data_IF_410292448006
#
_entry.id   IF_410292448006
#
_cell.length_a   1.000
_cell.length_b   1.000
_cell.length_c   1.000
_cell.angle_alpha   90.00
_cell.angle_beta   90.00
_cell.angle_gamma   90.00
#
_symmetry.space_group_name_H-M   'P 1'
#
loop_
_entity.id
_entity.type
_entity.pdbx_description
1 polymer ?
#
# COMPACT_ATOMS: atom_id res chain seq x y z
N UNK A 1 26.90 27.68 -5.99
CA UNK A 1 27.19 26.65 -5.26
C UNK A 1 25.90 25.69 -4.27
N UNK A 2 25.56 24.52 -5.29
CA UNK A 2 24.45 23.36 -4.79
C UNK A 2 24.73 22.63 -3.74
N UNK A 3 24.37 22.86 -2.73
CA UNK A 3 24.19 21.94 -1.21
C UNK A 3 23.91 20.39 -2.20
N UNK A 4 24.57 19.65 -2.72
CA UNK A 4 24.04 18.16 -2.54
C UNK A 4 23.75 17.76 -1.17
N UNK A 5 22.42 17.51 -1.24
CA UNK A 5 21.79 16.99 0.13
C UNK A 5 22.04 15.61 -0.23
N UNK A 6 23.30 14.96 0.40
CA UNK A 6 23.44 13.80 0.13
C UNK A 6 22.51 12.95 1.11
N UNK A 7 21.95 11.75 0.22
CA UNK A 7 21.19 10.50 1.19
C UNK A 7 22.54 10.38 1.95
N UNK A 8 22.46 10.89 3.42
CA UNK A 8 23.25 10.21 4.17
C UNK A 8 22.67 8.69 4.60
N UNK A 9 23.50 8.09 4.21
CA UNK A 9 23.63 6.58 4.20
C UNK A 9 23.85 6.29 5.37
N UNK A 10 23.47 6.62 6.60
CA UNK A 10 23.12 5.49 7.84
C UNK A 10 23.38 3.93 6.86
N UNK A 11 24.60 3.83 7.36
CA UNK A 11 24.51 1.92 6.68
C UNK A 11 23.56 1.37 7.61
N UNK A 12 22.59 0.78 6.55
CA UNK A 12 21.17 0.30 6.62
C UNK A 12 21.76 -0.86 7.95
N UNK A 13 20.95 -0.61 8.64
CA UNK A 13 21.48 -1.61 10.19
C UNK A 13 21.42 -3.12 9.16
N UNK A 14 22.38 -4.13 9.57
CA UNK A 14 22.46 -5.35 9.03
C UNK A 14 21.45 -5.79 9.29
N UNK A 15 20.89 -7.00 8.14
CA UNK A 15 19.52 -7.60 8.34
C UNK A 15 18.82 -7.82 9.35
N UNK A 16 18.05 -8.14 10.28
CA UNK A 16 17.80 -8.37 11.06
C UNK A 16 16.29 -9.99 11.18
N UNK A 17 17.04 -10.89 11.34
CA UNK A 17 16.19 -11.60 11.26
C UNK A 17 14.87 -12.21 11.60
N UNK A 18 13.33 -12.40 11.32
CA UNK A 18 12.07 -12.12 11.90
C UNK A 18 11.72 -12.82 12.38
N UNK A 19 12.54 -13.85 13.35
CA UNK A 19 12.63 -14.77 14.32
C UNK A 19 13.37 -16.21 13.40
N UNK A 20 12.58 -17.52 13.99
CA UNK A 20 13.50 -19.05 13.45
C UNK A 20 12.71 -19.22 12.59
N UNK A 21 11.24 -18.45 11.98
CA UNK A 21 10.48 -19.33 11.02
C UNK A 21 11.36 -18.26 9.55
N UNK A 22 11.75 -19.17 8.76
CA UNK A 22 12.25 -18.40 7.64
C UNK A 22 10.81 -17.69 7.03
N UNK A 23 10.96 -16.71 6.56
CA UNK A 23 9.74 -15.78 5.92
C UNK A 23 9.40 -16.13 4.63
N UNK A 24 8.00 -16.69 4.12
CA UNK A 24 8.25 -17.21 2.97
C UNK A 24 8.52 -16.54 2.10
N UNK A 25 8.62 -16.72 0.77
CA UNK A 25 8.84 -16.24 -0.27
C UNK A 25 7.81 -14.90 -0.53
N UNK A 26 6.87 -15.10 0.13
CA UNK A 26 5.41 -14.11 -0.46
C UNK A 26 5.22 -13.07 0.74
N UNK A 27 6.51 -13.47 2.05
CA UNK A 27 6.22 -12.59 3.26
C UNK A 27 6.07 -10.98 3.05
N UNK A 28 6.27 -9.95 1.94
CA UNK A 28 5.43 -8.53 2.06
C UNK A 28 4.80 -9.04 0.69
N UNK A 29 4.63 -9.96 -0.28
CA UNK A 29 4.66 -10.49 -1.72
C UNK A 29 3.25 -9.69 -1.85
N UNK A 30 2.67 -9.43 -2.72
CA UNK A 30 1.12 -8.98 -3.59
C UNK A 30 1.02 -7.60 -3.25
N UNK A 31 1.10 -6.55 -4.15
CA UNK A 31 0.77 -5.30 -4.12
C UNK A 31 1.47 -4.04 -3.08
N UNK A 32 0.82 -2.83 -3.32
CA UNK A 32 1.51 -1.47 -2.78
C UNK A 32 1.13 -1.22 -1.28
N UNK A 33 0.29 -2.21 -0.91
CA UNK A 33 0.09 -1.85 0.44
C UNK A 33 0.72 -2.04 1.60
N UNK A 34 0.26 -1.23 2.79
CA UNK A 34 0.93 -0.74 3.92
C UNK A 34 1.09 -1.89 4.73
N UNK A 35 2.45 -2.09 4.99
CA UNK A 35 3.23 -3.40 5.98
C UNK A 35 3.68 -2.99 6.81
N UNK A 36 3.95 -1.93 7.22
CA UNK A 36 4.76 -1.03 8.40
C UNK A 36 4.54 0.01 8.94
N UNK A 37 4.01 0.24 10.04
CA UNK A 37 3.75 1.39 10.53
C UNK A 37 4.85 2.00 12.00
N UNK A 38 4.86 3.05 12.49
CA UNK A 38 5.55 2.90 13.74
C UNK A 38 4.98 3.16 14.48
N UNK A 39 4.62 3.48 15.88
CA UNK A 39 3.97 4.19 16.99
C UNK A 39 4.84 4.84 17.46
N UNK A 40 4.04 6.11 18.28
CA UNK A 40 4.48 7.02 18.66
C UNK A 40 5.84 7.09 19.68
N UNK A 41 5.94 5.89 20.43
CA UNK A 41 6.78 5.46 21.56
C UNK A 41 8.30 5.32 20.40
N UNK A 42 8.20 4.85 19.18
CA UNK A 42 9.38 4.58 18.38
C UNK A 42 9.33 3.52 17.86
N UNK A 43 8.29 2.26 18.17
CA UNK A 43 8.40 0.82 17.79
C UNK A 43 7.95 0.78 16.35
N UNK A 44 8.59 0.00 16.08
CA UNK A 44 7.65 -0.61 14.56
C UNK A 44 6.91 -1.92 14.89
N UNK A 45 6.02 -1.77 13.92
CA UNK A 45 5.25 -3.01 13.75
C UNK A 45 5.22 -3.95 11.94
N UNK A 46 5.97 -4.54 11.87
CA UNK A 46 5.58 -5.22 10.33
C UNK A 46 4.29 -6.72 10.02
N UNK A 47 3.36 -6.03 9.40
CA UNK A 47 2.64 -7.32 8.90
C UNK A 47 3.56 -8.28 8.19
N UNK A 48 3.21 -9.24 7.79
CA UNK A 48 3.86 -10.50 7.44
C UNK A 48 2.98 -11.67 6.82
N UNK A 49 3.26 -12.58 5.90
CA UNK A 49 2.86 -13.61 5.84
C UNK A 49 3.71 -14.62 6.26
N UNK A 50 3.54 -15.66 6.99
CA UNK A 50 4.18 -17.01 7.36
C UNK A 50 3.77 -18.30 7.24
N UNK A 51 4.39 -19.37 6.76
CA UNK A 51 3.92 -20.17 6.71
C UNK A 51 3.92 -21.18 7.70
N UNK A 52 2.69 -21.62 8.45
CA UNK A 52 2.97 -22.29 9.51
C UNK A 52 1.51 -23.78 9.14
N UNK A 53 2.81 -24.75 8.92
CA UNK A 53 2.41 -26.12 9.24
C UNK A 53 1.86 -26.22 7.41
N UNK A 54 2.36 -25.45 6.66
CA UNK A 54 2.49 -25.34 4.95
C UNK A 54 1.17 -24.27 5.26
N UNK A 55 0.38 -23.78 5.52
CA UNK A 55 -0.41 -22.85 5.16
C UNK A 55 -0.17 -21.28 5.71
N UNK A 56 -0.86 -20.75 4.67
CA UNK A 56 0.23 -19.00 4.63
C UNK A 56 -0.77 -18.62 5.94
N UNK A 57 -0.28 -17.87 6.96
CA UNK A 57 -1.21 -16.94 8.13
C UNK A 57 -0.14 -15.49 8.12
N UNK A 58 -1.28 -14.91 8.03
CA UNK A 58 -0.79 -13.61 8.66
C UNK A 58 -0.14 -13.43 9.99
N UNK A 59 0.56 -12.73 10.45
CA UNK A 59 1.47 -12.20 11.48
C UNK A 59 1.80 -11.08 11.55
N UNK A 60 2.02 -10.33 12.72
CA UNK A 60 2.77 -9.00 13.01
C UNK A 60 3.84 -9.13 14.25
N UNK A 61 4.68 -8.72 13.43
CA UNK A 61 6.04 -8.56 14.50
C UNK A 61 6.13 -7.22 14.87
N UNK A 62 6.99 -7.31 15.76
CA UNK A 62 7.27 -5.45 16.83
C UNK A 62 8.16 -5.08 17.03
N UNK A 63 9.09 -4.11 16.52
CA UNK A 63 10.66 -4.08 16.97
C UNK A 63 10.92 -2.85 17.73
N UNK A 64 11.24 -2.52 18.83
CA UNK A 64 12.28 -1.05 18.93
C UNK A 64 13.71 -0.62 18.42
N UNK A 65 13.48 0.44 17.82
CA UNK A 65 14.65 0.93 16.70
C UNK A 65 15.86 -0.10 16.98
N UNK A 66 16.14 -0.77 15.93
CA UNK A 66 17.73 -1.12 16.13
C UNK A 66 17.41 -2.77 16.92
N UNK A 67 16.13 -3.17 17.72
CA UNK A 67 16.13 -4.41 18.56
C UNK A 67 15.98 -5.85 17.67
N UNK A 68 15.43 -6.56 18.05
CA UNK A 68 14.70 -8.15 17.58
C UNK A 68 13.33 -7.79 17.54
N UNK A 69 13.06 -8.20 16.47
CA UNK A 69 11.92 -8.90 16.33
C UNK A 69 10.91 -9.64 17.32
N UNK A 70 10.10 -9.28 17.47
CA UNK A 70 8.77 -10.13 18.45
C UNK A 70 7.54 -10.36 17.57
N UNK A 71 7.30 -11.73 17.89
CA UNK A 71 5.93 -11.99 17.13
C UNK A 71 4.65 -11.80 18.13
N UNK A 72 3.60 -10.90 17.56
CA UNK A 72 2.11 -10.43 18.59
C UNK A 72 1.60 -11.69 18.54
N UNK A 73 0.24 -11.66 19.11
CA UNK A 73 -0.35 -12.77 19.19
C UNK A 73 -1.07 -12.78 17.91
N UNK A 74 -1.65 -14.32 17.22
CA UNK A 74 -2.04 -14.31 16.12
C UNK A 74 -3.51 -13.33 16.06
N UNK A 75 -3.37 -13.03 14.70
CA UNK A 75 -4.52 -12.00 14.95
C UNK A 75 -6.12 -13.22 14.33
N UNK A 76 -5.67 -14.00 14.15
CA UNK A 76 -6.77 -14.65 13.94
C UNK A 76 -6.50 -16.01 14.14
N UNK A 77 -7.72 -17.01 15.42
CA UNK A 77 -7.18 -18.27 15.58
C UNK A 77 -8.12 -19.83 14.48
N UNK A 78 -8.41 -19.11 13.35
CA UNK A 78 -9.21 -20.07 12.28
C UNK A 78 -8.54 -21.11 12.44
N UNK A 79 -6.73 -20.67 12.28
CA UNK A 79 -5.90 -21.87 11.34
C UNK A 79 -6.22 -21.89 9.86
N UNK A 80 -7.13 -21.03 9.14
CA UNK A 80 -7.10 -20.92 7.70
C UNK A 80 -6.28 -20.21 6.94
N UNK A 81 -6.05 -20.79 5.77
CA UNK A 81 -4.70 -19.46 4.72
C UNK A 81 -5.28 -18.65 4.72
N UNK A 82 -4.35 -17.22 5.31
CA UNK A 82 -4.51 -15.71 5.30
C UNK A 82 -2.93 -15.24 4.82
N UNK A 83 -3.69 -14.27 4.11
CA UNK A 83 -2.77 -13.81 3.15
C UNK A 83 -2.99 -11.97 2.92
N UNK A 84 -2.06 -11.58 2.46
CA UNK A 84 -2.31 -10.15 1.67
C UNK A 84 -2.74 -8.65 2.88
N UNK A 85 -2.01 -8.75 3.55
CA UNK A 85 -2.52 -7.98 4.78
C UNK A 85 -2.05 -6.69 4.48
N UNK A 86 -2.90 -5.59 5.03
CA UNK A 86 -2.37 -4.07 5.36
C UNK A 86 -2.88 -3.85 6.91
N UNK A 87 -1.78 -2.89 7.50
CA UNK A 87 -1.36 -2.49 8.60
C UNK A 87 -1.39 -1.26 8.48
N UNK A 88 -2.51 0.05 9.58
CA UNK A 88 -2.44 1.13 10.14
C UNK A 88 -2.28 1.24 11.60
N UNK A 89 -2.36 2.41 11.72
CA UNK A 89 -1.90 2.42 13.45
C UNK A 89 -2.86 3.93 13.43
N UNK A 90 -3.91 4.06 14.63
CA UNK A 90 -4.15 5.24 14.61
C UNK A 90 -3.98 5.91 15.80
N UNK A 91 -4.21 7.69 16.02
CA UNK A 91 -3.79 8.48 17.34
C UNK A 91 -3.59 8.03 18.31
N UNK A 92 -4.25 6.84 19.06
CA UNK A 92 -4.57 6.41 20.07
C UNK A 92 -3.21 5.05 20.47
N UNK A 93 -2.46 4.73 19.03
CA UNK A 93 -1.56 3.93 19.40
C UNK A 93 -2.49 2.67 19.12
N UNK A 94 -3.81 1.71 18.67
CA UNK A 94 -4.25 1.11 18.25
C UNK A 94 -3.57 0.61 16.62
N UNK A 95 -3.48 -0.66 16.87
CA UNK A 95 -2.85 -1.17 15.22
C UNK A 95 -4.38 -1.51 14.32
N UNK A 96 -5.01 -1.54 13.38
CA UNK A 96 -5.25 -1.78 12.48
C UNK A 96 -4.84 -2.83 11.36
N UNK A 97 -5.55 -3.77 11.43
CA UNK A 97 -5.16 -4.70 10.44
C UNK A 97 -6.22 -5.19 9.68
N UNK A 98 -6.05 -5.45 8.18
CA UNK A 98 -7.36 -6.22 7.34
C UNK A 98 -5.98 -7.02 6.67
N UNK A 99 -6.88 -8.30 6.05
CA UNK A 99 -6.27 -9.34 5.33
C UNK A 99 -7.25 -10.30 4.71
N UNK A 100 -6.84 -10.82 3.81
CA UNK A 100 -7.30 -11.72 2.40
C UNK A 100 -7.62 -13.25 3.68
N UNK A 101 -8.59 -13.89 3.93
CA UNK A 101 -8.37 -15.08 4.41
C UNK A 101 -9.63 -16.03 3.77
N UNK A 102 -9.22 -17.35 3.85
CA UNK A 102 -10.28 -18.51 3.52
C UNK A 102 -11.30 -18.70 3.69
N UNK A 103 -12.69 -18.55 3.83
CA UNK A 103 -13.67 -18.92 4.25
C UNK A 103 -14.59 -19.96 3.80
N UNK A 104 -15.94 -20.25 4.20
CA UNK A 104 -16.78 -21.45 3.83
C UNK A 104 -17.00 -20.96 2.24
N UNK A 105 -16.91 -19.90 1.75
CA UNK A 105 -17.16 -19.67 0.06
C UNK A 105 -16.31 -19.11 -1.06
N UNK A 106 -15.17 -18.80 -0.18
CA UNK A 106 -14.29 -18.40 -1.29
C UNK A 106 -13.19 -17.87 -0.26
N UNK A 107 -12.34 -17.12 -0.68
CA UNK A 107 -11.83 -15.96 0.16
C UNK A 107 -12.14 -14.36 0.03
N UNK A 108 -12.68 -14.18 1.62
CA UNK A 108 -12.89 -13.20 1.90
C UNK A 108 -12.12 -11.72 2.74
N UNK A 109 -12.20 -10.83 3.03
CA UNK A 109 -11.55 -9.59 4.09
C UNK A 109 -12.25 -9.79 5.17
N UNK A 110 -11.17 -9.58 5.53
CA UNK A 110 -11.05 -9.78 7.33
C UNK A 110 -10.52 -8.37 8.32
N UNK A 111 -10.67 -7.98 9.31
CA UNK A 111 -10.15 -7.11 9.77
C UNK A 111 -9.94 -7.68 11.65
N UNK A 112 -9.26 -6.88 12.35
CA UNK A 112 -9.21 -6.46 13.48
C UNK A 112 -8.10 -5.53 13.75
N UNK A 113 -8.56 -5.33 15.42
CA UNK A 113 -8.04 -4.21 15.67
C UNK A 113 -6.97 -4.79 17.26
N UNK A 114 -5.41 -3.86 17.37
CA UNK A 114 -4.96 -4.62 18.33
C UNK A 114 -4.54 -3.36 19.36
N UNK A 115 -4.81 -3.79 20.78
CA UNK A 115 -4.56 -2.59 21.58
C UNK A 115 -3.24 -2.80 22.72
N UNK A 116 -2.34 -3.82 22.50
CA UNK A 116 -1.08 -3.74 23.23
C UNK A 116 -1.13 -4.98 23.61
N UNK A 117 -2.28 -5.69 23.93
CA UNK A 117 -2.06 -7.06 24.68
C UNK A 117 -2.81 -8.14 23.63
N UNK A 118 -3.88 -7.57 23.02
CA UNK A 118 -4.78 -8.92 22.24
C UNK A 118 -5.45 -7.97 21.26
N UNK A 119 -5.81 -8.93 20.02
CA UNK A 119 -6.37 -8.40 18.70
C UNK A 119 -8.12 -8.86 18.90
N UNK A 120 -8.82 -8.52 18.49
CA UNK A 120 -10.64 -8.17 18.94
C UNK A 120 -10.48 -9.30 17.93
N UNK A 121 -11.78 -10.50 17.86
CA UNK A 121 -11.97 -11.37 17.12
C UNK A 121 -12.30 -10.56 15.90
N UNK A 122 -11.75 -11.34 14.86
CA UNK A 122 -12.35 -11.04 13.28
C UNK A 122 -13.62 -10.92 12.98
N UNK A 123 -13.97 -9.56 12.13
CA UNK A 123 -14.82 -9.38 12.02
C UNK A 123 -14.93 -9.44 10.29
N UNK A 124 -15.37 -10.22 9.51
CA UNK A 124 -15.72 -10.27 7.96
C UNK A 124 -16.32 -8.80 7.08
N UNK A 125 -15.36 -8.10 6.73
CA UNK A 125 -15.85 -7.15 6.35
C UNK A 125 -16.77 -7.20 5.18
N UNK A 126 -16.32 -8.12 4.12
CA UNK A 126 -16.74 -8.12 2.52
C UNK A 126 -18.04 -9.38 2.63
N UNK A 127 -19.46 -8.96 1.79
CA UNK A 127 -20.46 -9.57 1.12
C UNK A 127 -20.33 -10.30 -0.39
N UNK A 128 -18.66 -10.58 -0.65
CA UNK A 128 -18.99 -10.91 -2.10
C UNK A 128 -19.22 -12.15 -2.16
N UNK A 129 -20.17 -12.60 -3.09
CA UNK A 129 -20.43 -14.24 -3.86
C UNK A 129 -19.30 -15.02 -4.18
N UNK A 130 -17.95 -14.04 -4.39
CA UNK A 130 -16.99 -14.85 -4.39
C UNK A 130 -15.77 -14.20 -4.09
N UNK A 131 -14.75 -14.60 -4.89
CA UNK A 131 -13.67 -13.96 -4.44
C UNK A 131 -13.54 -12.66 -4.26
N UNK A 132 -13.19 -12.18 -2.80
CA UNK A 132 -12.75 -10.99 -2.39
C UNK A 132 -11.43 -10.77 -1.34
N UNK A 133 -10.89 -9.96 -2.01
CA UNK A 133 -9.25 -9.45 -1.42
C UNK A 133 -8.61 -8.75 -1.52
N UNK A 134 -7.07 -8.39 -1.54
CA UNK A 134 -5.98 -7.42 -1.62
C UNK A 134 -6.85 -5.62 -1.32
N UNK A 135 -6.63 -6.13 0.65
CA UNK A 135 -7.42 -5.10 1.17
C UNK A 135 -6.42 -4.02 1.63
N UNK A 136 -6.64 -2.53 1.26
CA UNK A 136 -5.78 -1.41 1.22
C UNK A 136 -6.70 -0.74 2.50
N UNK A 137 -6.05 -0.57 3.53
CA UNK A 137 -6.44 0.54 4.55
C UNK A 137 -5.79 1.82 5.07
N UNK A 138 -6.83 2.38 5.73
CA UNK A 138 -6.61 4.03 5.73
C UNK A 138 -6.53 4.87 7.20
N UNK A 139 -6.06 5.11 8.11
CA UNK A 139 -6.85 5.84 9.52
C UNK A 139 -6.74 7.45 9.03
N UNK A 140 -7.81 7.90 9.12
CA UNK A 140 -8.01 9.65 9.32
C UNK A 140 -7.71 10.47 10.97
N UNK A 141 -7.99 11.37 10.44
CA UNK A 141 -7.46 12.26 11.57
C UNK A 141 -8.83 12.25 12.90
N UNK A 142 -9.65 11.82 12.87
CA UNK A 142 -10.63 11.29 13.69
C UNK A 142 -10.29 9.65 14.18
N UNK A 143 -9.47 9.33 13.83
CA UNK A 143 -9.17 7.79 13.94
C UNK A 143 -10.26 6.87 13.10
N UNK A 144 -10.96 7.29 12.09
CA UNK A 144 -11.93 6.35 11.32
C UNK A 144 -10.72 5.83 10.22
N UNK A 145 -11.16 4.51 10.05
CA UNK A 145 -10.62 3.43 9.41
C UNK A 145 -11.56 3.28 8.52
N UNK A 146 -10.80 3.37 6.96
CA UNK A 146 -11.08 3.66 5.52
C UNK A 146 -10.42 2.34 4.68
N UNK A 147 -11.38 1.24 4.34
CA UNK A 147 -10.60 -0.15 3.55
C UNK A 147 -11.57 0.40 2.43
N UNK A 148 -10.75 -0.79 1.36
CA UNK A 148 -10.90 -0.71 0.02
C UNK A 148 -10.64 -1.98 -0.40
N UNK A 149 -11.78 -2.79 -1.31
CA UNK A 149 -10.66 -3.85 -1.49
C UNK A 149 -11.28 -4.19 -2.90
N UNK A 150 -10.71 -5.34 -3.84
CA UNK A 150 -12.06 -5.91 -4.88
C UNK A 150 -13.00 -7.14 -4.56
N UNK A 151 -13.87 -7.35 -4.79
CA UNK A 151 -14.31 -8.51 -5.02
C UNK A 151 -15.40 -8.65 -6.00
N UNK A 152 -15.87 -10.21 -6.25
CA UNK A 152 -16.69 -10.52 -7.22
C UNK A 152 -17.83 -10.11 -6.79
N UNK A 153 -18.54 -9.34 -7.78
CA UNK A 153 -19.96 -9.06 -7.75
C UNK A 153 -21.46 -10.36 -8.25
N UNK A 154 -20.14 -10.96 -9.19
CA UNK A 154 -21.46 -12.29 -9.98
C UNK A 154 -21.18 -12.09 -11.10
N UNK A 155 -20.45 -11.17 -11.75
CA UNK A 155 -20.03 -11.02 -12.68
C UNK A 155 -18.44 -10.28 -13.21
N UNK A 156 -18.06 -9.75 -12.24
CA UNK A 156 -16.93 -8.84 -12.34
C UNK A 156 -16.28 -8.24 -11.42
N UNK A 157 -14.97 -8.36 -11.22
CA UNK A 157 -14.27 -7.69 -10.16
C UNK A 157 -14.41 -6.43 -10.17
N UNK A 158 -15.05 -5.76 -8.85
CA UNK A 158 -15.31 -4.40 -8.37
C UNK A 158 -14.31 -4.05 -7.27
N UNK A 159 -14.37 -2.47 -6.94
CA UNK A 159 -13.65 -1.85 -5.79
C UNK A 159 -14.22 -1.54 -4.70
N UNK A 160 -14.50 -2.52 -3.68
CA UNK A 160 -15.62 -2.12 -2.80
C UNK A 160 -14.98 -0.95 -1.53
N UNK A 161 -15.64 -0.10 -1.22
CA UNK A 161 -15.36 0.40 0.58
C UNK A 161 -16.01 0.13 1.75
N UNK A 162 -15.82 0.44 2.98
CA UNK A 162 -16.27 0.70 3.91
C UNK A 162 -15.46 1.47 4.93
N UNK A 163 -16.16 2.03 5.67
CA UNK A 163 -15.53 2.93 6.64
C UNK A 163 -15.44 2.25 8.57
N UNK A 164 -15.04 2.34 9.00
CA UNK A 164 -15.21 2.43 10.69
C UNK A 164 -15.29 4.02 11.27
N UNK A 165 -16.80 4.21 11.24
CA UNK A 165 -16.82 5.50 12.06
C UNK A 165 -17.43 5.08 13.90
N UNK A 166 -17.53 5.86 14.46
CA UNK A 166 -18.20 5.84 16.33
C UNK A 166 -18.59 5.00 16.55
N UNK A 167 -19.75 5.21 15.46
CA UNK A 167 -21.02 3.78 15.64
C UNK A 167 -20.90 2.53 14.92
N UNK A 168 -19.48 2.10 13.96
CA UNK A 168 -19.41 0.59 13.42
C UNK A 168 -18.99 0.78 12.03
N UNK A 169 -18.96 -0.11 11.30
CA UNK A 169 -18.95 -0.04 10.02
C UNK A 169 -20.04 0.44 9.33
N UNK A 170 -19.78 0.80 8.16
CA UNK A 170 -20.72 1.76 7.10
C UNK A 170 -20.90 0.29 6.65
N UNK A 171 -22.31 0.80 5.76
CA UNK A 171 -22.35 -0.63 4.74
C UNK A 171 -21.25 -0.87 4.10
N UNK A 172 -21.30 -2.05 3.26
CA UNK A 172 -20.44 -1.96 2.12
C UNK A 172 -20.66 -1.68 0.69
N UNK A 173 -20.39 -0.35 0.35
CA UNK A 173 -20.57 0.20 -0.74
C UNK A 173 -19.46 -0.32 -1.63
N UNK A 174 -20.02 -0.59 -3.32
CA UNK A 174 -19.09 -0.59 -4.40
C UNK A 174 -19.09 1.27 -4.99
N UNK A 175 -17.46 0.97 -5.13
CA UNK A 175 -16.91 2.39 -5.71
C UNK A 175 -17.10 2.15 -7.48
N UNK A 176 -16.84 0.99 -7.95
CA UNK A 176 -17.15 0.74 -9.36
C UNK A 176 -18.55 -0.21 -9.41
N UNK A 177 -18.87 0.22 -10.73
CA UNK A 177 -19.97 -0.66 -11.64
C UNK A 177 -19.70 -1.08 -12.63
N UNK A 178 -18.65 -0.83 -13.29
CA UNK A 178 -18.69 -1.31 -14.81
C UNK A 178 -18.36 -2.60 -15.48
N UNK A 179 -18.85 -2.95 -16.29
CA UNK A 179 -18.53 -4.33 -16.86
C UNK A 179 -17.00 -5.16 -17.47
N UNK A 180 -16.34 -4.26 -16.27
CA UNK A 180 -14.71 -4.95 -16.46
C UNK A 180 -14.38 -4.79 -15.42
N UNK A 181 -13.41 -5.93 -14.96
CA UNK A 181 -12.91 -6.10 -13.90
C UNK A 181 -11.84 -4.79 -13.37
N UNK A 182 -12.03 -4.40 -11.92
CA UNK A 182 -11.47 -3.81 -11.31
C UNK A 182 -10.67 -3.81 -9.68
N UNK A 183 -9.31 -3.63 -10.75
CA UNK A 183 -8.83 -4.45 -9.19
C UNK A 183 -7.57 -4.12 -8.62
N UNK A 184 -6.92 -4.65 -7.39
CA UNK A 184 -5.62 -3.60 -6.66
C UNK A 184 -5.58 -2.79 -6.42
N UNK A 185 -6.92 -2.26 -5.53
CA UNK A 185 -7.23 -1.08 -5.31
C UNK A 185 -6.32 -0.38 -3.92
N UNK A 186 -5.88 0.69 -4.13
CA UNK A 186 -4.64 1.20 -2.87
C UNK A 186 -5.49 2.49 -2.61
N UNK A 187 -5.30 2.72 -1.33
CA UNK A 187 -5.73 4.26 -0.81
C UNK A 187 -5.38 5.19 0.01
N UNK A 188 -4.95 6.31 -0.20
CA UNK A 188 -4.49 7.38 0.87
C UNK A 188 -5.92 8.72 1.33
N UNK A 189 -5.30 9.02 2.50
CA UNK A 189 -6.30 10.42 2.45
C UNK A 189 -5.64 11.53 2.34
N UNK A 190 -6.62 12.48 1.82
CA UNK A 190 -5.81 13.81 2.50
C UNK A 190 -6.53 14.71 3.21
N UNK A 191 -6.15 16.57 3.24
CA UNK A 191 -7.14 16.99 4.46
C UNK A 191 -8.69 16.70 4.67
N UNK A 192 -9.18 17.07 5.24
CA UNK A 192 -10.47 16.94 5.54
C UNK A 192 -11.33 16.01 5.57
N UNK A 193 -10.34 14.40 5.39
CA UNK A 193 -10.70 13.51 5.33
C UNK A 193 -10.95 12.58 3.78
N UNK A 194 -10.88 13.65 2.58
CA UNK A 194 -10.88 12.97 1.43
C UNK A 194 -10.23 11.90 1.43
N UNK A 195 -11.00 11.11 0.90
CA UNK A 195 -10.34 9.85 0.25
C UNK A 195 -10.29 9.86 -0.96
N UNK A 196 -8.87 9.37 -1.55
CA UNK A 196 -8.10 9.05 -2.79
C UNK A 196 -7.69 7.12 -2.75
N UNK A 197 -8.33 6.84 -3.83
CA UNK A 197 -8.61 5.56 -4.25
C UNK A 197 -8.04 5.35 -5.76
N UNK A 198 -6.66 4.09 -6.26
CA UNK A 198 -6.51 4.34 -7.32
C UNK A 198 -6.12 2.70 -7.52
N UNK A 199 -6.77 2.07 -8.77
CA UNK A 199 -6.87 0.71 -9.03
C UNK A 199 -6.63 0.79 -10.69
N UNK A 200 -6.59 -0.79 -11.18
CA UNK A 200 -6.23 -0.88 -12.43
C UNK A 200 -7.78 -1.70 -12.64
N UNK A 201 -7.76 -1.81 -14.26
CA UNK A 201 -9.12 -2.21 -15.40
C UNK A 201 -8.48 -2.30 -16.78
N UNK A 202 -9.41 -3.46 -16.96
CA UNK A 202 -9.51 -2.87 -18.49
C UNK A 202 -10.21 -1.94 -19.40
N UNK A 203 -10.13 -1.41 -19.63
CA UNK A 203 -10.62 -0.46 -20.55
C UNK A 203 -11.65 -0.98 -21.66
N UNK A 204 -12.51 -0.25 -21.01
CA UNK A 204 -14.31 -0.44 -21.56
C UNK A 204 -14.39 -1.10 -23.20
N UNK A 205 -13.69 -0.10 -24.19
CA UNK A 205 -13.52 0.40 -25.65
C UNK A 205 -12.68 -0.14 -26.19
N UNK A 206 -11.12 -0.46 -25.54
CA UNK A 206 -9.68 -1.15 -26.04
C UNK A 206 -9.16 -2.05 -25.72
N UNK A 207 -9.95 -2.71 -24.31
CA UNK A 207 -8.95 -3.57 -24.07
C UNK A 207 -7.35 -3.57 -23.52
N UNK A 208 -6.92 -2.64 -23.17
CA UNK A 208 -5.68 -2.47 -22.28
C UNK A 208 -5.84 -2.29 -21.17
N UNK A 209 -4.98 -2.57 -20.91
CA UNK A 209 -5.11 -2.32 -18.84
C UNK A 209 -4.79 -1.05 -18.76
N UNK A 210 -5.34 -0.04 -17.54
CA UNK A 210 -5.41 1.03 -17.34
C UNK A 210 -5.81 1.58 -15.75
N UNK A 211 -4.75 2.56 -14.99
CA UNK A 211 -4.84 2.85 -14.11
C UNK A 211 -5.70 4.34 -14.26
N UNK A 212 -6.93 3.68 -13.16
CA UNK A 212 -7.96 4.74 -12.62
C UNK A 212 -7.61 5.17 -11.59
N UNK A 213 -8.52 6.28 -11.33
CA UNK A 213 -8.65 7.50 -9.84
C UNK A 213 -9.95 7.65 -9.53
N UNK A 214 -9.89 7.77 -7.97
CA UNK A 214 -11.23 8.35 -7.29
C UNK A 214 -10.84 8.82 -6.49
N UNK A 215 -11.48 10.07 -6.04
CA UNK A 215 -12.27 10.77 -4.73
C UNK A 215 -13.21 10.93 -4.21
N UNK A 216 -12.94 10.85 -3.35
CA UNK A 216 -14.65 11.17 -2.21
C UNK A 216 -14.35 12.04 -1.34
N UNK A 217 -15.15 12.87 -1.12
CA UNK A 217 -15.49 14.13 -0.23
C UNK A 217 -16.60 13.09 0.47
N UNK A 218 -16.56 13.37 1.78
CA UNK A 218 -17.39 12.75 2.45
C UNK A 218 -18.05 11.17 1.91
N UNK A 219 -19.42 11.00 1.41
CA UNK A 219 -19.26 9.66 0.69
C UNK A 219 -20.45 10.31 -0.27
N UNK A 220 -19.46 11.33 -1.38
CA UNK A 220 -19.77 11.81 -2.42
C UNK A 220 -18.40 11.70 -3.30
N UNK A 221 -18.56 10.78 -4.53
CA UNK A 221 -17.87 10.81 -5.74
C UNK A 221 -17.77 12.10 -6.19
N UNK A 222 -16.56 12.87 -5.68
CA UNK A 222 -16.20 14.16 -6.34
C UNK A 222 -15.45 14.02 -7.79
N UNK A 223 -14.66 12.78 -7.95
CA UNK A 223 -13.64 12.92 -9.06
C UNK A 223 -13.55 11.72 -9.73
N UNK A 224 -13.70 11.37 -10.92
CA UNK A 224 -13.45 9.70 -11.33
C UNK A 224 -13.01 10.21 -12.84
N UNK A 225 -11.55 8.87 -12.97
CA UNK A 225 -11.01 9.28 -14.53
C UNK A 225 -9.96 8.89 -14.60
N UNK A 226 -9.36 8.29 -15.96
CA UNK A 226 -8.52 7.16 -16.27
C UNK A 226 -7.15 8.42 -16.23
N UNK A 227 -5.72 7.82 -15.85
CA UNK A 227 -4.76 8.34 -15.28
C UNK A 227 -3.85 7.76 -16.21
N UNK A 228 -3.89 7.04 -16.28
CA UNK A 228 -2.67 6.23 -17.23
C UNK A 228 -2.62 6.82 -18.57
N UNK A 229 -1.17 6.72 -19.55
CA UNK A 229 -1.67 6.78 -21.07
C UNK A 229 -2.26 5.85 -21.47
N UNK A 230 -3.12 6.43 -22.84
CA UNK A 230 -3.99 5.70 -23.75
C UNK A 230 -3.15 4.94 -24.17
N UNK A 231 -3.72 3.53 -24.27
CA UNK A 231 -2.56 2.20 -25.30
C UNK A 231 -1.65 1.59 -24.66
N UNK A 232 -1.49 2.54 -22.99
CA UNK A 232 -0.27 1.68 -22.50
C UNK A 232 -0.96 0.95 -21.36
N UNK A 233 -0.50 -0.25 -21.50
CA UNK A 233 -0.47 -1.12 -20.18
C UNK A 233 -0.19 -0.90 -19.28
N UNK A 234 -0.77 -0.41 -18.13
CA UNK A 234 -0.37 -0.05 -16.65
C UNK A 234 -1.37 -0.56 -15.87
N UNK A 235 -0.73 -0.89 -14.71
CA UNK A 235 -1.08 -1.95 -13.53
C UNK A 235 -0.14 -1.51 -12.23
N UNK A 236 -0.17 -2.24 -11.38
CA UNK A 236 -0.13 -1.82 -9.68
C UNK A 236 0.46 -0.76 -9.41
N UNK A 237 -0.92 0.40 -9.30
CA UNK A 237 -0.87 1.37 -9.13
C UNK A 237 -0.48 1.87 -7.26
N UNK A 238 0.07 2.81 -6.99
CA UNK A 238 0.31 3.20 -6.02
C UNK A 238 0.28 4.33 -5.63
N UNK A 239 -0.07 5.11 -4.44
CA UNK A 239 -0.86 6.84 -4.19
C UNK A 239 -0.06 7.26 -2.51
N UNK A 240 -0.09 8.50 -2.83
CA UNK A 240 0.77 9.01 -1.29
C UNK A 240 0.17 10.35 -1.92
N UNK A 241 -0.51 11.24 -0.30
CA UNK A 241 -1.03 12.01 -0.53
C UNK A 241 -0.78 13.07 0.37
N UNK A 242 -0.16 14.23 0.41
CA UNK A 242 0.49 15.40 1.18
C UNK A 242 -0.44 15.81 2.07
N UNK A 243 0.23 16.54 2.97
CA UNK A 243 -0.70 17.76 4.33
C UNK A 243 -1.18 18.71 3.58
N UNK A 244 -0.61 18.97 2.32
CA UNK A 244 -1.16 20.00 1.18
C UNK A 244 -2.70 19.75 0.42
N UNK A 245 -2.66 18.50 0.26
CA UNK A 245 -3.96 17.90 -0.54
C UNK A 245 -3.05 17.61 -1.83
N UNK A 246 -1.96 18.14 -1.96
CA UNK A 246 -1.24 17.36 -3.80
C UNK A 246 -1.80 15.66 -3.07
N UNK A 247 -1.67 15.13 -4.72
CA UNK A 247 -1.61 13.57 -4.83
C UNK A 247 -0.50 13.45 -5.50
N UNK A 248 0.25 12.56 -5.41
CA UNK A 248 1.50 11.91 -6.09
C UNK A 248 1.27 10.32 -6.15
N UNK A 249 0.68 9.53 -7.60
CA UNK A 249 0.10 8.42 -7.70
C UNK A 249 1.48 7.90 -9.49
N UNK A 250 1.95 6.59 -8.04
CA UNK A 250 2.70 5.91 -9.78
C UNK A 250 2.57 4.78 -9.93
N UNK A 251 2.83 4.16 -11.22
CA UNK A 251 2.01 2.57 -11.67
C UNK A 251 3.28 2.27 -12.61
N UNK A 252 3.30 0.68 -12.72
CA UNK A 252 4.17 -0.02 -13.90
C UNK A 252 3.30 0.37 -15.08
N UNK A 253 3.93 0.56 -16.41
CA UNK A 253 3.45 0.69 -17.20
C UNK A 253 4.36 -0.08 -18.73
N UNK A 254 4.17 -1.02 -19.55
CA UNK A 254 4.45 -1.17 -20.31
C UNK A 254 4.79 -0.66 -21.66
N UNK A 255 5.98 0.25 -22.04
CA UNK A 255 6.27 1.27 -22.34
C UNK A 255 7.58 1.10 -23.42
N UNK A 256 7.12 0.77 -24.93
CA UNK A 256 8.40 0.48 -26.20
C UNK A 256 8.99 -0.64 -25.66
N UNK A 257 8.25 -2.00 -25.38
CA UNK A 257 8.06 -3.34 -25.14
C UNK A 257 9.52 -3.65 -23.55
N UNK A 258 9.55 -2.20 -22.40
CA UNK A 258 9.86 -2.27 -21.37
C UNK A 258 8.91 -1.51 -20.15
N UNK A 259 9.46 -3.09 -19.04
CA UNK A 259 8.67 -2.16 -18.14
C UNK A 259 9.39 -0.65 -17.62
N UNK A 260 8.10 0.26 -17.27
CA UNK A 260 8.52 1.31 -16.73
C UNK A 260 7.58 1.87 -15.24
N UNK A 261 8.23 2.32 -14.63
CA UNK A 261 7.38 3.27 -13.59
C UNK A 261 6.97 4.66 -14.31
N UNK A 262 5.79 4.60 -14.34
CA UNK A 262 4.79 5.94 -14.80
C UNK A 262 4.52 6.59 -13.49
N UNK A 263 4.47 8.01 -13.79
CA UNK A 263 4.04 9.00 -12.07
C UNK A 263 3.23 9.95 -12.68
N UNK A 264 2.37 10.35 -12.13
CA UNK A 264 1.10 11.60 -12.35
C UNK A 264 0.98 12.34 -10.84
N UNK A 265 1.34 13.77 -10.85
CA UNK A 265 0.95 14.83 -9.30
C UNK A 265 -0.70 15.18 -9.62
N UNK A 266 -1.14 15.61 -8.52
CA UNK A 266 -2.37 16.31 -8.79
C UNK A 266 -1.89 17.51 -7.92
N UNK A 267 -1.71 18.80 -8.01
CA UNK A 267 -2.32 19.92 -7.45
C UNK A 267 -3.45 20.26 -7.32
N UNK A 268 -3.60 21.29 -8.07
CA UNK A 268 -5.12 21.76 -8.75
C UNK A 268 -5.76 21.41 -10.36
N UNK A 269 -4.59 20.56 -10.72
CA UNK A 269 -5.41 19.67 -12.32
C UNK A 269 -3.95 18.65 -12.08
N UNK A 270 -4.28 17.61 -13.00
CA UNK A 270 -3.03 16.16 -13.05
C UNK A 270 -2.26 16.59 -14.04
N UNK A 271 -0.49 16.55 -14.15
CA UNK A 271 -0.06 16.71 -14.44
C UNK A 271 0.13 15.05 -15.52
N UNK A 272 0.35 15.56 -16.66
CA UNK A 272 0.54 14.45 -17.73
C UNK A 272 1.27 13.49 -16.96
N UNK A 273 1.55 12.04 -17.30
CA UNK A 273 2.39 10.68 -16.90
C UNK A 273 3.88 10.94 -17.49
N UNK A 274 4.69 10.97 -16.58
CA UNK A 274 5.93 10.97 -16.77
C UNK A 274 6.64 9.47 -16.31
N UNK A 275 7.45 9.11 -17.25
CA UNK A 275 8.29 8.22 -16.90
C UNK A 275 9.64 7.88 -16.13
N UNK A 276 9.81 7.49 -15.47
CA UNK A 276 10.43 8.29 -13.82
C UNK A 276 11.64 7.20 -13.96
N UNK A 277 11.66 5.87 -14.38
CA UNK A 277 13.08 4.96 -14.49
C UNK A 277 13.94 5.37 -15.65
N UNK A 278 15.04 4.71 -15.25
CA UNK A 278 15.81 4.50 -16.88
C UNK A 278 15.70 3.74 -17.65
N UNK A 279 15.78 3.97 -18.81
CA UNK A 279 14.69 3.44 -20.40
C UNK A 279 15.99 2.15 -20.55
N UNK A 280 17.20 1.63 -19.73
CA UNK A 280 17.70 0.64 -19.89
C UNK A 280 17.88 -0.47 -18.95
N UNK A 281 16.54 -0.73 -18.02
CA UNK A 281 16.09 -1.53 -17.15
C UNK A 281 14.86 -1.57 -16.54
N UNK A 282 14.17 -2.85 -16.98
CA UNK A 282 13.12 -3.16 -16.43
C UNK A 282 12.71 -2.64 -15.02
N UNK A 283 11.15 -2.04 -14.95
CA UNK A 283 10.98 -1.61 -13.28
C UNK A 283 9.55 -2.07 -13.45
N UNK A 284 9.52 -2.53 -11.91
CA UNK A 284 8.28 -2.95 -11.53
C UNK A 284 7.96 -2.64 -9.94
N UNK A 285 6.79 -3.04 -9.61
CA UNK A 285 5.88 -2.92 -8.26
C UNK A 285 6.91 -1.77 -7.77
N UNK A 286 5.85 -0.53 -8.25
CA UNK A 286 6.73 0.96 -7.46
C UNK A 286 5.57 1.14 -6.19
N UNK A 287 6.61 1.65 -5.11
CA UNK A 287 5.84 1.93 -4.14
C UNK A 287 6.06 3.47 -3.76
N UNK A 288 5.04 4.43 -3.53
CA UNK A 288 5.13 5.59 -2.88
C UNK A 288 4.98 5.92 -1.53
N UNK A 289 5.76 6.92 -1.07
CA UNK A 289 5.63 7.22 0.57
C UNK A 289 6.35 8.59 0.44
N UNK A 290 5.59 9.72 1.21
CA UNK A 290 5.67 11.02 1.40
C UNK A 290 6.01 10.79 2.68
N UNK A 291 6.73 12.15 3.24
CA UNK A 291 7.43 12.89 4.43
C UNK A 291 6.56 14.26 5.04
N UNK A 292 6.91 14.63 5.91
CA UNK A 292 6.04 16.19 6.50
C UNK A 292 6.54 17.25 5.73
N UNK A 293 7.86 17.08 5.16
CA UNK A 293 8.43 18.08 4.36
C UNK A 293 8.03 18.21 2.80
N UNK A 294 7.08 17.05 2.72
CA UNK A 294 6.47 17.02 1.08
C UNK A 294 7.29 16.32 0.11
N UNK A 295 8.52 15.56 0.54
CA UNK A 295 9.52 15.14 -0.37
C UNK A 295 8.45 13.48 -0.83
N UNK A 296 8.78 13.37 -1.81
CA UNK A 296 8.55 11.99 -2.43
C UNK A 296 9.22 11.09 -2.29
N UNK A 297 9.20 9.54 -2.22
CA UNK A 297 9.99 8.72 -2.08
C UNK A 297 9.19 7.74 -2.42
N UNK A 298 10.48 7.08 -3.75
CA UNK A 298 9.40 6.35 -5.00
C UNK A 298 10.47 4.94 -5.16
N UNK A 299 10.26 3.68 -5.17
CA UNK A 299 10.88 2.79 -5.04
C UNK A 299 10.32 1.78 -5.93
N UNK A 300 10.92 1.18 -6.56
CA UNK A 300 10.94 0.03 -7.26
C UNK A 300 11.77 -0.87 -7.11
N UNK A 301 11.32 -2.38 -7.99
CA UNK A 301 12.30 -3.28 -8.24
C UNK A 301 12.31 -3.03 -9.71
N UNK A 302 13.89 -3.85 -10.06
CA UNK A 302 14.77 -3.83 -11.03
C UNK A 302 14.91 -5.17 -11.79
N UNK A 303 15.30 -5.40 -13.04
CA UNK A 303 15.55 -6.22 -13.14
C UNK A 303 16.72 -7.07 -13.91
N UNK A 304 17.50 -6.38 -13.35
CA UNK A 304 19.03 -6.54 -12.56
C UNK A 304 19.14 -6.81 -11.50
N UNK A 305 18.25 -7.36 -10.20
CA UNK A 305 17.38 -7.81 -9.70
C UNK A 305 18.29 -6.66 -8.00
N UNK A 306 17.74 -5.56 -7.92
CA UNK A 306 18.35 -4.28 -7.04
C UNK A 306 16.55 -3.86 -6.96
N UNK A 307 16.53 -3.53 -5.69
CA UNK A 307 15.72 -2.26 -5.41
C UNK A 307 16.44 -1.27 -5.78
N UNK A 308 15.85 -0.11 -6.21
CA UNK A 308 16.12 1.30 -6.94
C UNK A 308 15.24 1.95 -5.67
N UNK A 309 15.65 3.30 -5.43
CA UNK A 309 15.04 4.46 -4.77
C UNK A 309 15.46 6.00 -5.40
N UNK A 310 14.29 6.41 -5.97
CA UNK A 310 14.74 8.64 -6.16
C UNK A 310 13.72 9.11 -5.38
N UNK A 311 14.23 10.44 -4.72
CA UNK A 311 13.29 11.54 -4.05
C UNK A 311 12.86 12.54 -5.16
N UNK A 312 11.58 12.74 -4.83
CA UNK A 312 11.26 13.93 -5.36
C UNK A 312 10.90 15.51 -4.62
N UNK A 313 12.31 16.25 -4.82
CA UNK A 313 11.84 17.80 -4.20
C UNK A 313 12.12 18.93 -4.75
N UNK A 314 11.35 18.97 -5.65
CA UNK A 314 10.76 20.16 -6.87
C UNK A 314 11.51 19.01 -8.28
N UNK A 315 12.25 18.08 -7.82
CA UNK A 315 12.89 17.29 -9.26
C UNK A 315 13.43 15.62 -8.48
N UNK A 316 12.96 15.07 -9.88
CA UNK A 316 13.69 13.91 -9.03
C UNK A 316 15.11 13.24 -8.96
N UNK A 317 15.49 12.87 -8.16
CA UNK A 317 17.24 12.28 -8.07
C UNK A 317 17.55 11.78 -8.98
N UNK A 318 18.86 11.31 -8.95
CA UNK A 318 18.93 10.36 -9.84
C UNK A 318 18.73 9.21 -8.72
N UNK A 319 18.34 7.93 -9.63
CA UNK A 319 18.42 6.45 -9.44
C UNK A 319 19.53 6.31 -8.41
N UNK A 320 19.04 5.69 -7.25
CA UNK A 320 19.85 5.24 -6.34
C UNK A 320 20.02 3.35 -5.77
N UNK A 321 20.50 2.29 -6.35
CA UNK A 321 20.31 1.33 -5.53
C UNK A 321 20.51 1.20 -4.31
N UNK A 322 19.49 0.67 -3.02
CA UNK A 322 19.09 0.73 -2.15
C UNK A 322 19.38 -0.52 -1.25
N UNK A 323 20.53 -1.63 -2.18
CA UNK A 323 20.97 -3.08 -1.58
C UNK A 323 22.03 -3.32 -2.82
N UNK A 324 22.21 -4.43 -2.98
CA UNK A 324 23.34 -5.42 -3.59
C UNK A 324 21.99 -6.17 -4.29
N UNK A 325 22.70 -6.51 -5.51
CA UNK A 325 21.78 -8.10 -6.03
C UNK A 325 21.26 -9.27 -5.14
N UNK A 326 20.05 -9.75 -5.63
CA UNK A 326 19.31 -10.93 -4.55
C UNK A 326 17.84 -10.81 -4.99
N UNK A 327 17.49 -11.39 -4.12
CA UNK A 327 15.83 -11.86 -4.71
C UNK A 327 14.71 -10.84 -3.84
N UNK A 328 15.35 -10.00 -3.46
CA UNK A 328 14.37 -9.10 -3.03
C UNK A 328 13.09 -8.62 -3.93
N UNK A 329 12.17 -8.73 -3.76
CA UNK A 329 10.89 -8.07 -4.61
C UNK A 329 10.10 -7.38 -3.89
N UNK A 330 9.21 -7.01 -5.17
CA UNK A 330 8.05 -6.40 -4.27
C UNK A 330 8.03 -5.21 -2.86
N UNK A 331 8.90 -4.05 -2.90
CA UNK A 331 8.90 -2.99 -1.87
C UNK A 331 8.24 -2.26 -1.82
N UNK A 332 8.01 -2.33 -0.31
CA UNK A 332 6.98 -0.89 0.37
C UNK A 332 7.81 -0.30 1.26
N UNK A 333 7.21 0.98 0.93
CA UNK A 333 7.51 2.21 1.09
C UNK A 333 6.33 2.71 1.74
N UNK A 334 4.96 2.41 1.68
CA UNK A 334 4.01 3.05 2.54
C UNK A 334 4.18 3.08 3.86
N UNK A 335 4.87 2.96 4.76
CA UNK A 335 5.35 2.97 6.39
C UNK A 335 4.35 3.58 7.47
N UNK A 336 3.38 4.60 7.19
CA UNK A 336 2.06 5.34 7.80
C UNK A 336 1.51 6.15 6.96
N UNK A 337 -0.08 7.18 7.38
CA UNK A 337 -0.25 8.23 7.02
C UNK A 337 0.13 8.89 7.72
N UNK A 338 -0.16 10.48 7.92
CA UNK A 338 -0.09 11.27 8.50
C UNK A 338 0.81 11.60 9.82
N UNK A 339 1.47 12.65 9.91
CA UNK A 339 2.31 13.38 10.68
C UNK A 339 3.11 11.83 11.71
N UNK A 340 3.46 10.55 11.02
CA UNK A 340 3.97 9.60 12.14
C UNK A 340 5.54 9.03 10.37
N UNK A 341 6.36 10.01 10.26
CA UNK A 341 7.54 9.67 9.55
C UNK A 341 8.54 8.77 10.40
N UNK A 342 8.97 7.89 9.25
CA UNK A 342 10.14 6.75 9.91
C UNK A 342 11.26 7.32 10.99
N UNK A 343 11.59 8.57 10.65
CA UNK A 343 12.28 9.66 10.82
C UNK A 343 12.05 10.25 12.05
N UNK A 344 12.27 10.24 13.30
CA UNK A 344 12.08 11.34 14.33
C UNK A 344 12.43 12.57 13.59
N UNK A 345 12.43 13.90 14.86
CA UNK A 345 12.71 14.91 14.08
C UNK A 345 13.82 15.28 13.53
N UNK A 346 15.06 14.31 13.61
CA UNK A 346 16.00 13.97 12.96
C UNK A 346 16.38 13.69 11.26
N UNK A 347 15.31 13.15 10.90
CA UNK A 347 14.96 12.79 9.54
C UNK A 347 16.09 11.76 8.94
N UNK A 348 16.31 10.31 9.77
CA UNK A 348 17.03 9.31 9.20
C UNK A 348 15.76 8.31 9.66
N UNK A 349 16.23 7.20 7.97
CA UNK A 349 15.31 6.44 7.77
C UNK A 349 16.24 5.42 8.19
#
# INVERSE_FOLDING_TARGET
>A
MALAVGILLATLPPPVSAGSEPPSPLATAYNTQRKLVRAADGTLFVAITANVSNTPQVRVLSSTSGGPWAELPPPSGTGNAADRAALAIDSRGLLHLVWTEVSAQDRQVFYARFSGSEWTPPIQLSMSPGYAGFPSLAVDDRNRVHVVWYGFDGTFYQVYYRRLDPGGWTSERALTNQNVDATNPAIALGPEGHVHVVWFREHTAMGYLEVAYLRLEGDTVAEIRSLSTAGVDSVDPTIAVAASGQVHVAWHAFVGSTDTIQYAERDMNWSSPQIVTPASISALHPSLAIDHLSRVYLVWEASDGRIYGQVRNGSWSAPLALGSQGVARYPSTRWSQYNNPPCGADGRI
#
